data_IF_910092095291
#
_entry.id   IF_910092095291
#
_cell.length_a   1.000
_cell.length_b   1.000
_cell.length_c   1.000
_cell.angle_alpha   90.00
_cell.angle_beta   90.00
_cell.angle_gamma   90.00
#
_symmetry.space_group_name_H-M   'P 1'
#
loop_
_entity.id
_entity.type
_entity.pdbx_description
1 polymer ?
#
# COMPACT_ATOMS: atom_id res chain seq x y z
N UNK A 1 7.78 10.71 7.23
CA UNK A 1 8.95 12.24 6.94
C UNK A 1 9.45 11.87 5.86
N UNK A 2 10.37 11.24 5.38
CA UNK A 2 11.09 11.56 3.74
C UNK A 2 10.33 11.02 2.61
N UNK A 3 9.26 10.38 3.06
CA UNK A 3 7.84 9.76 2.06
C UNK A 3 7.30 11.52 1.62
N UNK A 4 7.02 11.94 2.87
CA UNK A 4 6.19 13.11 2.60
C UNK A 4 7.31 14.54 2.08
N UNK A 5 8.16 14.55 2.60
CA UNK A 5 8.87 15.76 1.96
C UNK A 5 9.52 15.03 0.64
N UNK A 6 9.43 13.72 0.16
CA UNK A 6 10.13 13.50 -1.64
C UNK A 6 8.85 13.63 -2.35
N UNK A 7 7.63 13.03 -1.79
CA UNK A 7 6.52 13.67 -2.79
C UNK A 7 6.11 14.85 -2.55
N UNK A 8 6.23 16.36 -1.66
CA UNK A 8 5.96 17.40 -1.95
C UNK A 8 7.20 18.47 -2.67
N UNK A 9 8.33 18.02 -2.67
CA UNK A 9 9.30 18.62 -3.47
C UNK A 9 9.46 17.63 -4.63
N UNK A 10 9.06 16.44 -4.80
CA UNK A 10 8.75 16.12 -6.64
C UNK A 10 7.18 16.63 -7.01
N UNK A 11 6.58 17.27 -6.42
CA UNK A 11 5.55 18.07 -6.94
C UNK A 11 5.48 19.61 -7.65
N UNK A 12 6.55 19.71 -6.44
CA UNK A 12 7.15 21.22 -6.86
C UNK A 12 7.74 21.03 -7.62
N UNK A 13 9.23 20.36 -7.90
CA UNK A 13 9.78 20.18 -8.99
C UNK A 13 9.34 19.67 -10.36
N UNK A 14 8.05 19.00 -10.62
CA UNK A 14 7.41 18.64 -11.51
C UNK A 14 6.65 19.74 -12.44
N UNK A 15 6.72 20.99 -10.97
CA UNK A 15 6.34 21.92 -11.96
C UNK A 15 7.31 23.01 -12.46
N UNK A 16 8.25 22.51 -12.47
CA UNK A 16 9.32 23.78 -12.23
C UNK A 16 10.52 23.23 -13.30
N UNK A 17 11.10 21.75 -13.45
CA UNK A 17 11.90 21.22 -14.16
C UNK A 17 11.01 19.87 -14.98
N UNK A 18 11.87 19.71 -16.30
CA UNK A 18 11.45 18.82 -17.57
C UNK A 18 11.04 17.41 -16.54
N UNK A 19 10.64 16.85 -17.05
CA UNK A 19 10.33 15.01 -16.48
C UNK A 19 12.30 14.21 -17.02
N UNK A 20 12.88 14.70 -17.75
CA UNK A 20 13.95 14.11 -18.24
C UNK A 20 15.01 15.03 -17.37
N UNK A 21 15.06 16.06 -16.64
CA UNK A 21 15.76 16.47 -15.87
C UNK A 21 15.52 15.49 -14.57
N UNK A 22 14.28 15.27 -13.67
CA UNK A 22 13.77 14.53 -12.48
C UNK A 22 14.15 13.19 -12.82
N UNK A 23 14.24 12.87 -14.55
CA UNK A 23 14.65 11.23 -14.21
C UNK A 23 16.22 11.04 -14.29
N UNK A 24 16.84 12.28 -14.73
CA UNK A 24 18.35 12.39 -15.03
C UNK A 24 18.67 12.54 -12.86
N UNK A 25 17.70 13.51 -11.97
CA UNK A 25 18.53 13.44 -10.61
C UNK A 25 17.87 12.31 -10.42
N UNK A 26 17.03 11.68 -10.15
CA UNK A 26 16.60 10.29 -10.02
C UNK A 26 17.58 9.23 -10.10
N UNK A 27 18.45 9.22 -11.51
CA UNK A 27 19.16 8.43 -11.64
C UNK A 27 20.34 8.58 -11.14
N UNK A 28 21.04 9.61 -10.39
CA UNK A 28 22.15 10.36 -9.88
C UNK A 28 22.06 9.99 -8.57
N UNK A 29 20.83 10.20 -7.80
CA UNK A 29 20.10 9.48 -6.25
C UNK A 29 20.52 7.87 -6.37
N UNK A 30 20.37 7.05 -6.81
CA UNK A 30 20.67 6.09 -7.14
C UNK A 30 21.96 5.27 -7.16
N UNK A 31 23.15 6.02 -8.15
CA UNK A 31 23.98 5.89 -8.13
C UNK A 31 25.06 6.34 -7.51
N UNK A 32 24.05 7.21 -6.34
CA UNK A 32 25.19 7.43 -5.56
C UNK A 32 25.01 6.58 -4.31
N UNK A 33 23.72 6.22 -3.84
CA UNK A 33 23.48 5.19 -3.16
C UNK A 33 24.48 4.02 -3.53
N UNK A 34 24.15 3.72 -4.80
CA UNK A 34 25.01 2.24 -5.12
C UNK A 34 26.62 2.52 -4.22
N UNK A 35 27.02 3.32 -5.28
CA UNK A 35 28.68 3.76 -4.99
C UNK A 35 28.50 3.93 -3.45
N UNK A 36 27.28 4.53 -2.25
CA UNK A 36 27.59 4.62 -0.75
C UNK A 36 27.96 2.86 0.16
N UNK A 37 26.84 1.93 -0.77
CA UNK A 37 26.81 0.68 -0.40
C UNK A 37 28.46 -0.30 -0.80
N UNK A 38 28.96 -0.17 -2.01
CA UNK A 38 30.56 -0.28 -1.94
C UNK A 38 31.22 0.08 -1.13
N UNK A 39 31.20 1.19 -0.61
CA UNK A 39 32.21 1.22 0.90
C UNK A 39 31.48 1.03 2.34
N UNK A 40 30.48 -0.40 2.46
CA UNK A 40 30.13 -0.88 3.61
C UNK A 40 30.93 -2.06 3.60
N UNK A 41 31.96 -1.96 4.26
CA UNK A 41 32.92 -2.81 4.82
C UNK A 41 32.19 -3.94 5.26
N UNK A 42 32.43 -5.02 4.83
CA UNK A 42 31.82 -6.48 5.07
C UNK A 42 31.84 -7.02 6.50
N UNK A 43 32.53 -6.16 7.44
CA UNK A 43 32.83 -6.23 8.83
C UNK A 43 31.55 -6.20 9.72
N UNK A 44 30.41 -5.19 9.23
CA UNK A 44 29.09 -4.86 9.96
C UNK A 44 28.36 -6.29 9.18
N UNK A 45 28.59 -6.98 8.37
CA UNK A 45 28.01 -8.20 8.23
C UNK A 45 28.07 -9.70 8.55
N UNK A 46 29.21 -9.67 9.69
CA UNK A 46 29.42 -10.76 10.61
C UNK A 46 28.84 -10.51 11.52
N UNK A 47 27.32 -10.67 11.26
CA UNK A 47 25.96 -11.17 12.09
C UNK A 47 26.86 -12.75 12.15
N UNK A 48 26.73 -12.94 13.00
CA UNK A 48 27.54 -14.25 14.37
C UNK A 48 26.90 -15.41 13.33
N UNK A 49 27.90 -16.44 12.85
CA UNK A 49 27.55 -17.37 12.01
C UNK A 49 26.91 -18.70 12.57
N UNK A 50 25.50 -18.38 13.73
CA UNK A 50 25.12 -19.26 14.31
C UNK A 50 24.17 -19.54 13.39
N UNK A 51 23.51 -19.41 12.36
CA UNK A 51 22.55 -20.43 11.56
C UNK A 51 23.28 -20.52 10.03
N UNK A 52 23.90 -22.10 10.31
CA UNK A 52 24.24 -22.67 8.96
C UNK A 52 23.34 -22.56 7.89
N UNK A 53 23.31 -21.23 7.37
CA UNK A 53 22.97 -21.33 5.76
C UNK A 53 24.32 -21.92 4.99
N UNK A 54 24.12 -23.45 4.68
CA UNK A 54 24.94 -23.99 4.23
C UNK A 54 24.71 -24.67 2.61
N UNK A 55 23.14 -23.73 2.16
CA UNK A 55 22.33 -24.06 0.95
C UNK A 55 22.88 -22.60 0.39
N UNK A 56 23.82 -22.84 -0.98
CA UNK A 56 23.79 -21.30 -1.66
C UNK A 56 22.43 -21.05 -1.90
N UNK A 57 22.83 -19.80 -2.08
CA UNK A 57 21.31 -18.61 -2.26
C UNK A 57 20.69 -19.05 -3.71
N UNK A 58 20.37 -20.09 -4.07
CA UNK A 58 19.28 -20.83 -5.13
C UNK A 58 18.56 -20.14 -4.96
N UNK A 59 17.26 -18.82 -6.84
CA UNK A 59 16.76 -18.47 -6.62
C UNK A 59 15.25 -19.80 -6.33
N UNK A 60 15.60 -21.06 -6.38
CA UNK A 60 14.84 -22.26 -6.25
C UNK A 60 14.45 -22.02 -4.27
N UNK A 61 15.62 -22.25 -3.68
CA UNK A 61 16.07 -22.26 -2.46
C UNK A 61 14.47 -21.39 -1.94
N UNK A 62 15.23 -19.88 -2.38
CA UNK A 62 13.95 -19.13 -2.41
C UNK A 62 12.48 -18.85 -2.36
N UNK A 63 12.67 -19.23 -3.74
CA UNK A 63 11.18 -19.49 -3.97
C UNK A 63 10.78 -20.68 -3.20
N UNK A 64 11.01 -21.86 -2.76
CA UNK A 64 10.78 -23.01 -1.61
C UNK A 64 10.78 -22.40 -0.15
N UNK A 65 11.16 -21.28 0.34
CA UNK A 65 11.19 -20.90 1.91
C UNK A 65 9.73 -19.72 1.91
N UNK A 66 9.91 -18.95 0.73
CA UNK A 66 8.53 -18.34 0.35
C UNK A 66 7.35 -19.42 0.67
N UNK A 67 7.51 -20.02 -0.29
CA UNK A 67 5.87 -20.66 0.12
C UNK A 67 5.84 -21.51 1.17
N UNK A 68 7.11 -22.17 1.78
CA UNK A 68 6.83 -22.82 2.84
C UNK A 68 6.21 -21.40 3.98
N UNK A 69 6.51 -20.34 3.82
CA UNK A 69 6.24 -19.78 4.99
C UNK A 69 4.97 -19.24 4.73
N UNK A 70 4.61 -19.10 3.09
CA UNK A 70 3.08 -18.92 2.86
C UNK A 70 2.29 -19.65 3.61
N UNK A 71 2.48 -20.89 3.65
CA UNK A 71 2.00 -22.70 3.67
C UNK A 71 1.46 -21.64 5.26
N UNK A 72 2.62 -21.57 6.15
CA UNK A 72 2.21 -21.15 7.76
C UNK A 72 1.20 -19.96 7.50
N UNK A 73 1.60 -18.63 7.02
CA UNK A 73 0.16 -17.93 6.89
C UNK A 73 -1.13 -18.28 6.83
N UNK A 74 -1.53 -19.67 5.47
CA UNK A 74 -2.25 -20.24 5.01
C UNK A 74 -3.01 -20.87 6.03
N UNK A 75 -2.51 -21.42 7.03
CA UNK A 75 -2.88 -22.04 8.17
C UNK A 75 -3.43 -21.51 9.64
N UNK A 76 -3.38 -20.21 9.69
CA UNK A 76 -4.05 -18.71 10.53
C UNK A 76 -4.62 -18.11 9.90
N UNK A 77 -5.72 -18.94 10.04
CA UNK A 77 -7.14 -19.16 9.31
C UNK A 77 -7.66 -17.34 9.74
N UNK A 78 -7.94 -16.63 10.89
CA UNK A 78 -7.82 -15.45 10.81
C UNK A 78 -7.06 -14.21 10.44
N UNK A 79 -5.60 -14.75 10.06
CA UNK A 79 -4.55 -13.69 9.79
C UNK A 79 -4.69 -13.50 8.32
N UNK A 80 -5.18 -14.93 7.76
CA UNK A 80 -4.86 -14.51 6.00
C UNK A 80 -6.32 -14.07 5.42
N UNK A 81 -7.52 -14.02 6.45
CA UNK A 81 -8.74 -13.24 5.71
C UNK A 81 -8.43 -11.63 5.96
N UNK A 82 -7.42 -11.24 7.13
CA UNK A 82 -7.65 -10.07 7.22
C UNK A 82 -6.52 -9.47 6.58
N UNK A 83 -5.41 -10.20 6.10
CA UNK A 83 -4.69 -9.91 5.21
C UNK A 83 -4.84 -9.67 3.22
N UNK A 84 -6.11 -11.16 3.65
CA UNK A 84 -7.02 -10.80 2.17
C UNK A 84 -7.63 -9.50 2.21
N UNK A 85 -8.22 -9.12 3.14
CA UNK A 85 -9.20 -7.61 2.80
C UNK A 85 -8.23 -6.22 2.95
N UNK A 86 -7.50 -6.74 3.65
CA UNK A 86 -6.23 -5.40 3.66
C UNK A 86 -5.36 -5.35 2.30
N UNK A 87 -5.16 -6.68 0.90
CA UNK A 87 -4.79 -6.83 0.07
C UNK A 87 -5.67 -6.36 -0.79
N UNK A 88 -6.94 -6.64 -0.68
CA UNK A 88 -7.96 -5.56 -1.86
C UNK A 88 -8.15 -4.03 -1.56
N UNK A 89 -8.21 -4.04 -0.33
CA UNK A 89 -7.98 -2.41 0.02
C UNK A 89 -6.75 -2.17 -0.30
N UNK A 90 -5.40 -2.43 -0.23
CA UNK A 90 -4.12 -1.96 -0.87
C UNK A 90 -4.24 -1.37 -2.43
N UNK A 91 -5.20 -2.63 -3.08
CA UNK A 91 -5.34 -2.20 -4.51
C UNK A 91 -5.91 -1.70 -5.00
N UNK A 92 -7.38 -0.66 -3.90
CA UNK A 92 -7.87 -0.09 -4.56
C UNK A 92 -7.26 1.68 -4.05
N UNK A 93 -6.37 1.59 -2.95
CA UNK A 93 -5.64 2.38 -2.68
C UNK A 93 -4.18 3.01 -3.78
N UNK A 94 -3.99 2.05 -4.52
CA UNK A 94 -2.36 2.22 -5.39
C UNK A 94 -3.14 1.97 -6.77
N UNK A 95 -4.75 1.59 -6.90
CA UNK A 95 -5.25 1.97 -8.68
C UNK A 95 -5.52 3.90 -7.87
N UNK A 96 -5.74 4.26 -7.13
CA UNK A 96 -6.77 5.60 -6.75
C UNK A 96 -6.13 6.48 -7.86
N UNK A 97 -4.47 6.30 -7.39
CA UNK A 97 -3.36 7.56 -8.24
C UNK A 97 -3.47 7.79 -9.91
N UNK A 98 -3.26 6.23 -10.28
CA UNK A 98 -3.14 6.58 -11.93
C UNK A 98 -5.04 6.68 -12.25
N UNK A 99 -5.82 6.16 -11.84
CA UNK A 99 -7.27 6.61 -12.34
C UNK A 99 -7.02 8.08 -12.13
N UNK A 100 -6.78 8.70 -11.28
CA UNK A 100 -6.62 9.87 -10.75
C UNK A 100 -6.04 10.62 -11.58
N UNK A 101 -4.79 10.68 -12.49
CA UNK A 101 -4.06 11.22 -13.29
C UNK A 101 -4.88 11.23 -14.77
N UNK A 102 -5.53 9.83 -15.11
CA UNK A 102 -6.25 9.84 -15.98
C UNK A 102 -7.66 11.01 -16.34
N UNK A 103 -8.24 10.82 -15.21
CA UNK A 103 -9.14 11.80 -14.80
C UNK A 103 -8.90 13.45 -14.64
N UNK A 104 -7.92 14.04 -14.43
CA UNK A 104 -7.44 14.66 -14.11
C UNK A 104 -7.01 15.33 -15.24
N UNK A 105 -6.36 15.06 -15.91
CA UNK A 105 -5.92 14.86 -17.91
C UNK A 105 -7.22 16.03 -18.77
N UNK A 106 -8.62 15.16 -18.15
CA UNK A 106 -9.92 16.25 -18.72
C UNK A 106 -10.46 16.76 -18.45
N UNK A 107 -10.51 16.82 -16.88
CA UNK A 107 -11.11 17.49 -15.51
C UNK A 107 -10.18 17.84 -14.62
N UNK A 108 -9.37 19.57 -15.60
CA UNK A 108 -8.20 19.87 -13.79
C UNK A 108 -9.07 21.25 -13.08
N UNK A 109 -8.54 20.49 -11.61
CA UNK A 109 -9.35 20.77 -10.52
C UNK A 109 -8.84 22.12 -10.06
N UNK A 110 -9.83 23.28 -10.34
CA UNK A 110 -9.10 24.21 -9.39
C UNK A 110 -7.59 25.32 -10.37
N UNK A 111 -8.24 24.93 -11.43
CA UNK A 111 -7.06 25.10 -12.55
C UNK A 111 -5.51 25.01 -12.28
N UNK A 112 -5.38 24.02 -11.27
CA UNK A 112 -4.33 23.31 -10.86
C UNK A 112 -3.96 22.74 -12.33
N UNK A 113 -2.41 22.27 -12.50
CA UNK A 113 -1.86 21.14 -13.27
C UNK A 113 -1.72 19.74 -13.07
N UNK A 114 -2.12 18.96 -13.51
CA UNK A 114 -2.53 17.56 -13.41
C UNK A 114 -1.21 17.42 -12.34
N UNK A 115 -0.22 17.69 -12.47
CA UNK A 115 0.86 16.92 -11.58
C UNK A 115 0.49 17.67 -10.28
N UNK A 116 0.20 19.06 -10.08
CA UNK A 116 -0.17 19.90 -8.46
C UNK A 116 -1.09 18.98 -8.01
N UNK A 117 -2.46 19.16 -8.63
CA UNK A 117 -3.27 18.41 -8.26
C UNK A 117 -2.79 16.93 -7.72
N UNK A 118 -2.36 15.77 -8.15
CA UNK A 118 -1.77 14.50 -7.70
C UNK A 118 -0.81 15.20 -6.58
N UNK A 119 0.02 15.85 -6.33
CA UNK A 119 0.60 16.13 -5.29
C UNK A 119 0.20 16.69 -4.36
N UNK A 120 -0.93 17.29 -4.20
CA UNK A 120 -1.69 17.54 -2.86
C UNK A 120 -2.50 16.28 -2.50
N UNK A 121 -3.20 15.28 -3.75
CA UNK A 121 -3.72 13.95 -3.26
C UNK A 121 -2.76 13.57 -2.45
N UNK A 122 -1.34 13.13 -3.18
CA UNK A 122 -0.49 12.24 -2.16
C UNK A 122 0.06 12.92 -0.63
N UNK A 123 -0.22 14.04 -0.58
CA UNK A 123 0.50 14.92 0.30
C UNK A 123 -0.62 14.70 1.70
N UNK A 124 -2.04 14.99 1.12
CA UNK A 124 -2.84 14.78 1.96
C UNK A 124 -3.06 13.26 2.40
N UNK A 125 -2.77 12.34 1.44
CA UNK A 125 -2.94 10.63 1.96
C UNK A 125 -1.57 10.31 2.60
N UNK A 126 -0.41 11.26 2.68
CA UNK A 126 0.45 11.06 3.86
C UNK A 126 0.24 11.70 4.81
N UNK A 127 -0.45 12.70 5.04
CA UNK A 127 -0.60 13.58 6.27
C UNK A 127 -1.54 12.61 7.15
N UNK A 128 -2.67 11.97 6.35
CA UNK A 128 -4.07 11.34 6.93
C UNK A 128 -3.23 10.20 7.68
N UNK A 129 -2.75 9.29 6.70
CA UNK A 129 -1.88 8.08 7.21
C UNK A 129 -0.61 8.08 8.43
N UNK A 130 0.22 8.74 8.51
CA UNK A 130 1.20 9.73 9.45
C UNK A 130 -0.28 9.36 10.78
N UNK A 131 -1.21 10.67 10.71
CA UNK A 131 -2.41 11.20 12.01
C UNK A 131 -2.58 9.41 12.37
N UNK A 132 -3.58 8.96 11.26
CA UNK A 132 -4.22 7.47 11.68
C UNK A 132 -3.16 6.89 12.65
N UNK A 133 -1.41 6.45 12.26
CA UNK A 133 -0.78 6.14 12.94
C UNK A 133 -0.46 6.27 14.30
N UNK A 134 -0.49 7.59 14.14
CA UNK A 134 -0.34 7.88 15.53
C UNK A 134 -1.63 8.17 16.81
N UNK A 135 -2.45 8.04 15.94
CA UNK A 135 -3.93 7.97 16.80
C UNK A 135 -4.46 6.62 17.44
N UNK A 136 -3.54 5.54 16.12
CA UNK A 136 -3.57 4.08 16.41
C UNK A 136 -3.59 3.51 18.23
N UNK A 137 -2.08 3.56 18.06
CA UNK A 137 -1.97 3.49 19.42
C UNK A 137 -3.14 3.61 20.93
N UNK A 138 -3.87 5.21 20.86
CA UNK A 138 -4.72 5.22 21.42
C UNK A 138 -6.44 5.01 21.56
N UNK A 139 -6.68 4.53 20.17
CA UNK A 139 -7.75 4.36 19.83
C UNK A 139 -7.84 2.38 19.91
N UNK A 140 -6.85 1.68 20.30
CA UNK A 140 -6.67 0.39 20.28
C UNK A 140 -7.65 -0.42 21.11
N UNK A 141 -8.23 0.22 22.13
CA UNK A 141 -9.27 -0.13 23.37
C UNK A 141 -10.60 -0.08 23.09
N UNK A 142 -10.47 1.52 22.35
CA UNK A 142 -11.95 2.00 22.13
C UNK A 142 -12.60 1.13 20.67
N UNK A 143 -11.78 1.13 19.62
CA UNK A 143 -12.38 0.32 18.22
C UNK A 143 -11.62 -0.67 17.97
N UNK A 144 -12.33 -1.82 17.45
CA UNK A 144 -11.90 -3.26 17.29
C UNK A 144 -11.12 -3.32 15.91
N UNK A 145 -10.21 -4.57 15.52
CA UNK A 145 -9.70 -4.29 14.24
C UNK A 145 -10.58 -4.45 13.23
N UNK A 146 -11.80 -5.02 13.32
CA UNK A 146 -12.91 -5.27 12.80
C UNK A 146 -13.84 -4.32 12.04
N UNK A 147 -14.28 -3.14 13.34
CA UNK A 147 -14.50 -2.31 13.28
C UNK A 147 -14.18 -1.19 12.04
N UNK A 148 -12.88 -0.92 12.55
CA UNK A 148 -12.07 -0.38 11.75
C UNK A 148 -11.93 -1.00 9.81
N UNK A 149 -11.52 -1.69 9.86
CA UNK A 149 -11.49 -3.01 8.26
C UNK A 149 -12.78 -2.63 8.16
N UNK A 150 -14.20 -2.33 9.01
CA UNK A 150 -15.78 -2.03 8.31
C UNK A 150 -15.53 -0.77 7.56
N UNK A 151 -15.03 0.50 8.84
CA UNK A 151 -14.72 1.97 8.32
C UNK A 151 -14.11 2.11 7.23
N UNK A 152 -13.03 1.29 6.88
CA UNK A 152 -12.06 1.61 5.77
C UNK A 152 -12.88 0.56 4.42
N UNK A 153 -13.41 -0.12 4.03
CA UNK A 153 -14.14 -0.32 3.13
C UNK A 153 -15.40 0.45 2.86
N UNK A 154 -16.13 0.89 3.79
CA UNK A 154 -17.05 2.22 3.49
C UNK A 154 -16.91 3.03 3.25
N UNK A 155 -15.34 3.52 3.60
CA UNK A 155 -14.64 5.08 2.81
C UNK A 155 -14.23 4.71 1.39
N UNK A 156 -13.48 3.27 1.32
CA UNK A 156 -13.24 3.18 -0.26
C UNK A 156 -14.86 2.90 -1.13
N UNK A 157 -15.91 2.54 -0.71
CA UNK A 157 -16.98 2.20 -1.49
C UNK A 157 -17.32 4.07 -2.02
N UNK A 158 -17.43 4.82 -0.75
CA UNK A 158 -17.43 6.38 -1.33
C UNK A 158 -16.60 6.78 -1.96
N UNK A 159 -15.37 6.67 -2.09
CA UNK A 159 -14.40 7.40 -2.59
C UNK A 159 -14.88 6.59 -4.51
N UNK A 160 -15.15 5.31 -4.47
CA UNK A 160 -15.25 4.90 -5.67
C UNK A 160 -16.84 6.24 -6.43
N UNK A 161 -17.75 6.53 -5.14
CA UNK A 161 -18.70 7.49 -5.97
C UNK A 161 -18.19 8.81 -6.39
N UNK A 162 -17.09 9.15 -5.66
CA UNK A 162 -16.60 10.23 -6.02
C UNK A 162 -15.66 10.47 -7.63
N UNK A 163 -14.94 8.80 -7.88
CA UNK A 163 -14.83 8.82 -9.10
C UNK A 163 -15.79 8.69 -10.42
N UNK A 164 -16.97 8.11 -9.60
CA UNK A 164 -18.37 8.02 -10.67
C UNK A 164 -18.92 9.44 -10.55
N UNK A 165 -18.79 10.31 -9.81
CA UNK A 165 -19.66 11.56 -10.00
C UNK A 165 -18.52 12.64 -10.67
N UNK A 166 -17.44 12.26 -11.06
CA UNK A 166 -16.46 12.71 -11.59
C UNK A 166 -16.00 14.53 -10.74
N UNK A 167 -15.94 13.96 -9.19
CA UNK A 167 -15.71 14.82 -8.57
C UNK A 167 -14.41 14.91 -8.19
N UNK A 168 -13.11 15.66 -8.09
CA UNK A 168 -11.96 15.28 -7.63
C UNK A 168 -12.00 15.80 -6.32
N UNK A 169 -12.45 16.80 -5.32
CA UNK A 169 -13.21 17.09 -3.89
C UNK A 169 -13.42 16.02 -3.46
N UNK A 170 -14.14 15.19 -3.18
CA UNK A 170 -14.72 14.10 -3.68
C UNK A 170 -13.57 12.47 -3.18
N UNK A 171 -13.05 12.90 -4.14
CA UNK A 171 -11.85 11.69 -4.22
C UNK A 171 -10.36 12.00 -2.92
N UNK A 172 -9.97 13.40 -3.55
CA UNK A 172 -9.39 14.21 -2.05
C UNK A 172 -9.95 13.63 -0.59
N UNK A 173 -11.21 13.85 -0.83
CA UNK A 173 -11.53 13.89 1.08
C UNK A 173 -11.31 12.29 1.30
N UNK A 174 -11.99 11.43 0.20
CA UNK A 174 -11.92 10.15 0.66
C UNK A 174 -10.79 9.19 0.50
N UNK A 175 -10.06 10.12 -0.10
CA UNK A 175 -8.87 9.13 -0.26
C UNK A 175 -7.74 9.06 1.10
N UNK A 176 -8.41 10.90 1.33
CA UNK A 176 -7.44 10.97 2.95
C UNK A 176 -7.98 9.99 4.02
N UNK A 177 -9.22 9.97 4.39
CA UNK A 177 -9.99 9.54 5.20
C UNK A 177 -9.80 7.62 5.05
N UNK A 178 -9.00 7.67 3.39
CA UNK A 178 -8.71 5.70 3.50
C UNK A 178 -7.03 5.54 4.26
N UNK A 179 -6.82 6.35 3.39
CA UNK A 179 -5.36 6.61 4.31
C UNK A 179 -5.38 7.04 5.73
N UNK A 180 -5.99 7.64 6.18
CA UNK A 180 -6.05 7.48 7.88
C UNK A 180 -6.55 5.90 8.29
N UNK A 181 -7.60 5.65 7.68
CA UNK A 181 -8.20 4.26 8.36
C UNK A 181 -6.75 3.44 7.68
N UNK A 182 -6.12 3.35 6.77
CA UNK A 182 -4.88 2.85 6.57
C UNK A 182 -3.75 2.78 7.43
N UNK A 183 -3.58 3.80 7.72
CA UNK A 183 -2.62 4.26 8.81
C UNK A 183 -3.46 3.98 10.32
N UNK A 184 -4.76 3.74 10.89
CA UNK A 184 -4.90 3.34 12.22
C UNK A 184 -4.74 1.80 11.88
N UNK A 185 -5.13 0.71 10.96
CA UNK A 185 -5.50 -0.13 10.79
C UNK A 185 -3.62 -1.03 10.62
N UNK A 186 -2.82 -0.16 9.95
CA UNK A 186 -1.58 -1.00 10.14
C UNK A 186 -0.57 -1.61 11.41
N UNK A 187 -0.17 -0.69 12.02
CA UNK A 187 0.51 -1.29 13.38
C UNK A 187 -0.61 -2.50 13.75
N UNK A 188 -1.83 -2.20 13.96
CA UNK A 188 -2.65 -3.37 14.79
C UNK A 188 -2.60 -4.67 13.98
N UNK A 189 -2.28 -4.68 12.56
CA UNK A 189 -2.60 -5.35 12.09
C UNK A 189 -1.14 -6.71 11.89
N UNK A 190 -0.01 -5.31 11.93
CA UNK A 190 1.40 -6.06 12.54
C UNK A 190 1.55 -6.86 13.65
N UNK A 191 0.91 -5.57 14.53
CA UNK A 191 1.07 -6.75 16.38
C UNK A 191 0.21 -7.83 16.01
N UNK A 192 -1.16 -8.17 15.84
CA UNK A 192 -1.65 -9.46 15.29
C UNK A 192 -1.01 -10.15 14.92
N UNK A 193 -0.33 -10.22 13.83
CA UNK A 193 0.49 -10.76 12.83
C UNK A 193 1.68 -11.28 14.11
N UNK A 194 2.97 -10.71 14.26
CA UNK A 194 3.29 -10.89 15.16
C UNK A 194 3.77 -11.81 16.41
N UNK A 195 2.52 -11.31 17.12
CA UNK A 195 1.78 -12.67 18.30
C UNK A 195 1.33 -13.67 17.57
N UNK A 196 1.01 -14.08 16.51
CA UNK A 196 1.14 -15.81 16.25
C UNK A 196 1.97 -16.24 15.21
N UNK A 197 3.38 -15.71 15.41
CA UNK A 197 4.32 -16.39 14.68
C UNK A 197 5.51 -16.81 15.47
N UNK A 198 6.24 -17.60 15.66
CA UNK A 198 7.28 -18.22 16.15
C UNK A 198 8.58 -16.80 15.83
N UNK A 199 9.43 -16.70 16.98
CA UNK A 199 10.43 -16.10 16.43
C UNK A 199 11.15 -16.12 15.30
N UNK A 200 11.21 -17.38 15.44
CA UNK A 200 12.52 -17.81 14.55
C UNK A 200 12.06 -17.85 13.11
N UNK A 201 10.72 -18.12 12.82
CA UNK A 201 9.85 -17.93 11.44
C UNK A 201 9.64 -16.17 11.38
N UNK A 202 9.86 -15.13 12.15
CA UNK A 202 9.10 -14.07 12.00
C UNK A 202 9.77 -13.34 10.74
N UNK A 203 11.49 -13.18 10.19
CA UNK A 203 11.33 -12.96 9.17
C UNK A 203 11.22 -13.41 7.96
N UNK A 204 11.02 -14.99 7.91
CA UNK A 204 10.79 -15.50 6.41
C UNK A 204 9.28 -15.43 6.91
N UNK A 205 8.41 -15.01 7.43
CA UNK A 205 6.92 -14.49 7.35
C UNK A 205 6.59 -13.61 6.89
N UNK A 206 7.25 -12.21 7.52
CA UNK A 206 7.51 -10.94 7.50
C UNK A 206 7.90 -10.56 5.89
N UNK A 207 8.46 -11.38 5.27
CA UNK A 207 9.30 -11.47 3.84
C UNK A 207 8.23 -11.89 2.92
N UNK A 208 7.45 -12.61 3.44
CA UNK A 208 5.97 -13.79 2.50
C UNK A 208 5.09 -12.37 2.77
N UNK A 209 4.58 -11.79 3.54
CA UNK A 209 3.35 -11.31 3.80
C UNK A 209 4.07 -9.52 2.96
N UNK A 210 5.62 -8.85 2.97
CA UNK A 210 5.75 -7.93 2.49
C UNK A 210 5.36 -8.58 0.83
N UNK A 211 5.97 -9.18 0.21
CA UNK A 211 5.34 -9.88 -0.91
C UNK A 211 4.47 -9.92 -1.47
N UNK A 212 3.20 -10.74 -0.47
CA UNK A 212 2.05 -10.97 -1.22
C UNK A 212 1.33 -9.13 -1.15
N UNK A 213 1.79 -8.50 -0.07
CA UNK A 213 1.32 -7.28 -0.36
C UNK A 213 1.42 -6.08 -1.37
N UNK A 214 2.74 -6.25 -1.82
CA UNK A 214 3.86 -5.16 -2.71
C UNK A 214 3.18 -5.84 -4.17
N UNK A 215 3.41 -7.22 -4.58
CA UNK A 215 3.00 -7.65 -6.07
C UNK A 215 1.76 -8.63 -6.40
N UNK A 216 0.89 -8.49 -5.66
CA UNK A 216 -0.73 -8.74 -5.74
C UNK A 216 -1.30 -7.65 -5.88
N UNK A 217 -1.22 -6.24 -4.92
CA UNK A 217 -1.51 -5.05 -5.26
C UNK A 217 -0.84 -4.37 -6.98
N UNK A 218 0.19 -4.68 -7.18
CA UNK A 218 0.87 -4.21 -8.36
C UNK A 218 0.32 -4.47 -9.61
N UNK A 219 0.05 -6.25 -9.42
CA UNK A 219 -0.22 -6.85 -10.73
C UNK A 219 -1.87 -6.23 -10.39
N UNK A 220 -2.95 -6.27 -10.12
CA UNK A 220 -4.02 -5.44 -10.08
C UNK A 220 -4.12 -4.04 -10.64
N UNK A 221 -2.96 -3.12 -10.00
CA UNK A 221 -2.77 -1.81 -10.71
C UNK A 221 -2.65 -1.83 -11.77
N UNK A 222 -1.51 -2.49 -12.60
CA UNK A 222 -1.90 -3.19 -13.95
C UNK A 222 -3.14 -3.41 -14.59
N UNK A 223 -3.20 -4.19 -14.51
CA UNK A 223 -4.61 -4.93 -14.92
C UNK A 223 -6.19 -3.37 -14.84
N UNK A 224 -6.00 -3.04 -13.79
CA UNK A 224 -7.09 -2.01 -13.75
C UNK A 224 -7.00 -0.67 -14.85
N UNK A 225 -5.23 -0.17 -14.49
CA UNK A 225 -5.03 0.61 -15.06
C UNK A 225 -5.22 0.39 -17.27
N UNK A 226 -5.07 -0.64 -17.67
CA UNK A 226 -5.01 -1.14 -18.45
C UNK A 226 -6.80 -1.14 -18.76
N UNK A 227 -7.66 -1.55 -17.95
CA UNK A 227 -9.15 -1.58 -17.93
C UNK A 227 -9.18 -0.44 -17.99
N UNK A 228 -8.88 0.75 -17.05
CA UNK A 228 -9.26 2.24 -17.39
C UNK A 228 -9.10 2.76 -18.70
N UNK A 229 -7.79 2.64 -19.16
CA UNK A 229 -7.30 2.94 -21.00
C UNK A 229 -8.54 2.23 -21.90
N UNK A 230 -8.25 1.25 -21.95
CA UNK A 230 -8.91 0.46 -23.03
C UNK A 230 -10.57 0.65 -22.79
N UNK A 231 -11.39 0.92 -21.96
CA UNK A 231 -13.00 0.96 -20.92
C UNK A 231 -13.19 2.19 -20.41
N UNK A 232 -12.45 2.92 -20.17
CA UNK A 232 -13.30 4.05 -19.27
C UNK A 232 -12.88 3.61 -17.51
N UNK A 233 -12.93 4.64 -17.24
CA UNK A 233 -12.99 4.89 -15.55
C UNK A 233 -13.99 4.13 -14.97
N UNK A 234 -15.30 4.24 -15.79
CA UNK A 234 -16.42 3.62 -14.65
C UNK A 234 -15.93 2.02 -14.95
N UNK A 235 -15.60 1.50 -16.04
CA UNK A 235 -15.69 0.24 -15.69
C UNK A 235 -14.53 -0.20 -14.84
N UNK A 236 -13.60 0.49 -14.79
CA UNK A 236 -12.77 0.10 -13.03
C UNK A 236 -13.52 0.02 -11.63
N UNK A 237 -14.29 1.34 -12.22
CA UNK A 237 -14.94 1.67 -10.94
C UNK A 237 -16.07 0.59 -10.51
N UNK A 238 -16.80 -0.11 -11.12
CA UNK A 238 -17.46 -1.09 -11.23
C UNK A 238 -16.73 -2.82 -11.19
N UNK A 239 -15.42 -2.83 -11.56
CA UNK A 239 -15.01 -4.01 -11.04
C UNK A 239 -14.62 -3.53 -9.65
N UNK A 240 -14.04 -2.43 -9.29
CA UNK A 240 -13.36 -2.15 -7.59
C UNK A 240 -14.82 -2.57 -6.94
N UNK A 241 -16.12 -2.19 -7.10
CA UNK A 241 -17.34 -2.17 -6.60
C UNK A 241 -17.64 -3.30 -5.93
N UNK A 242 -17.15 -4.13 -7.05
CA UNK A 242 -17.62 -6.15 -6.67
C UNK A 242 -16.68 -6.46 -5.87
N UNK A 243 -15.45 -6.44 -6.06
CA UNK A 243 -14.51 -6.46 -5.00
C UNK A 243 -14.06 -6.37 -3.20
N UNK A 244 -14.50 -4.79 -3.64
CA UNK A 244 -15.03 -4.23 -2.49
C UNK A 244 -16.73 -4.47 -1.24
N UNK A 245 -17.46 -5.23 -2.65
CA UNK A 245 -18.89 -5.67 -1.91
C UNK A 245 -17.79 -7.06 -1.19
N UNK A 246 -17.28 -8.50 -2.18
CA UNK A 246 -16.81 -8.95 -1.98
C UNK A 246 -15.96 -9.31 -0.41
N UNK A 247 -15.30 -8.47 -0.24
CA UNK A 247 -14.43 -7.75 0.61
C UNK A 247 -15.38 -7.46 2.19
N UNK A 248 -16.78 -6.94 1.69
CA UNK A 248 -17.77 -6.11 2.83
C UNK A 248 -18.18 -7.87 3.80
N UNK A 249 -19.28 -8.46 2.55
CA UNK A 249 -19.59 -10.23 2.61
C UNK A 249 -18.40 -10.75 3.63
N UNK A 250 -17.20 -10.86 3.30
CA UNK A 250 -16.32 -11.42 3.99
C UNK A 250 -15.85 -11.05 5.68
N UNK A 251 -15.95 -9.65 5.71
CA UNK A 251 -16.10 -8.92 7.38
C UNK A 251 -17.12 -9.49 8.08
N UNK A 252 -18.43 -9.58 7.23
CA UNK A 252 -19.76 -9.67 7.82
C UNK A 252 -19.49 -11.38 8.64
N UNK A 253 -19.34 -12.30 7.88
CA UNK A 253 -18.96 -13.31 8.00
C UNK A 253 -18.28 -13.97 9.22
N UNK A 254 -17.02 -12.70 9.61
CA UNK A 254 -16.21 -12.93 10.28
C UNK A 254 -16.71 -12.78 11.66
N UNK A 255 -16.57 -13.84 13.03
CA UNK A 255 -16.78 -14.21 14.07
C UNK A 255 -16.39 -13.10 14.56
N UNK A 256 -17.03 -12.41 15.66
CA UNK A 256 -16.53 -11.43 16.78
C UNK A 256 -15.50 -11.37 17.54
N UNK A 257 -14.71 -12.49 17.76
CA UNK A 257 -13.55 -13.00 18.73
C UNK A 257 -12.33 -12.57 18.81
N UNK A 258 -11.91 -11.43 18.17
CA UNK A 258 -10.99 -10.45 18.58
C UNK A 258 -11.39 -9.16 19.56
#
# INVERSE_FOLDING_TARGET
>A
LVRTISNILGGILLGILSIQFISLLNALTFLIAFVGILFIKNDLLKVEKTISYQEGLSIKSFCQHLFQSSKLIWNMDRVIFILFIVSISQAVINVTVPISTLFLRNHPFLNLQTGQSLALLSTLELLALIVGSLVSGYLKNTISIKTALYASVVIQLLLLVGFATVHFGLILLFSALDAFSAGLLSPRVQELVFKQIPEESMGAVQSSIGAITVVLPSLFTIVFVTIATSFGTLAVSFILLLLLLTAFVMLLNMRESI
#
